data_IF_553361661465
#
_entry.id   IF_553361661465
#
_cell.length_a   1.000
_cell.length_b   1.000
_cell.length_c   1.000
_cell.angle_alpha   90.00
_cell.angle_beta   90.00
_cell.angle_gamma   90.00
#
_symmetry.space_group_name_H-M   'P 1'
#
loop_
_entity.id
_entity.type
_entity.pdbx_description
1 polymer ?
#
# COMPACT_ATOMS: atom_id res chain seq x y z
N UNK A 1 10.46 -3.07 -4.88
CA UNK A 1 10.20 -4.14 -4.56
C UNK A 1 9.89 -5.84 -4.77
N UNK A 2 10.20 -5.93 -6.37
CA UNK A 2 10.97 -7.06 -6.62
C UNK A 2 12.10 -8.33 -5.70
N UNK A 3 13.10 -7.37 -4.74
CA UNK A 3 13.85 -8.19 -4.26
C UNK A 3 13.45 -8.37 -2.89
N UNK A 4 13.03 -7.72 -2.76
CA UNK A 4 11.80 -7.89 -1.17
C UNK A 4 11.63 -9.21 -0.49
N UNK A 5 10.82 -9.62 -1.65
CA UNK A 5 10.11 -11.00 -2.31
C UNK A 5 10.74 -11.80 -2.83
N UNK A 6 11.58 -11.60 -3.17
CA UNK A 6 12.96 -12.82 -3.79
C UNK A 6 12.88 -14.34 -2.48
N UNK A 7 13.29 -13.79 -1.32
CA UNK A 7 13.27 -15.29 -0.13
C UNK A 7 12.26 -15.49 -0.40
N UNK A 8 10.87 -15.44 -0.98
CA UNK A 8 9.33 -15.79 -1.12
C UNK A 8 9.55 -17.12 -2.30
N UNK A 9 10.11 -16.30 -3.55
CA UNK A 9 10.68 -17.04 -4.49
C UNK A 9 11.16 -18.49 -4.80
N UNK A 10 11.71 -19.06 -3.36
CA UNK A 10 12.67 -19.90 -2.59
C UNK A 10 11.29 -20.88 -2.28
N UNK A 11 10.40 -20.78 -2.02
CA UNK A 11 9.84 -21.48 -0.76
C UNK A 11 9.06 -22.69 -2.03
N UNK A 12 9.26 -23.73 -1.89
CA UNK A 12 8.72 -24.76 -2.30
C UNK A 12 6.91 -25.27 -2.51
N UNK A 13 6.05 -25.16 -3.89
CA UNK A 13 4.71 -25.34 -4.06
C UNK A 13 4.71 -23.50 -4.00
N UNK A 14 5.40 -22.34 -4.01
CA UNK A 14 4.82 -21.58 -4.48
C UNK A 14 4.35 -20.85 -5.46
N UNK A 15 2.95 -20.22 -5.96
CA UNK A 15 2.26 -20.19 -7.44
C UNK A 15 2.23 -18.72 -7.29
N UNK A 16 1.83 -17.87 -6.58
CA UNK A 16 1.93 -16.59 -5.99
C UNK A 16 2.09 -15.87 -5.00
N UNK A 17 2.70 -14.72 -4.65
CA UNK A 17 3.11 -13.76 -3.77
C UNK A 17 2.04 -12.43 -3.88
N UNK A 18 1.24 -11.75 -3.02
CA UNK A 18 0.91 -10.66 -3.54
C UNK A 18 0.85 -10.13 -2.38
N UNK A 19 1.55 -8.27 -2.50
CA UNK A 19 1.35 -7.38 -1.54
C UNK A 19 0.30 -6.37 -2.01
N UNK A 20 -0.34 -6.02 -0.75
CA UNK A 20 -1.51 -5.58 -1.24
C UNK A 20 -1.77 -4.67 0.16
N UNK A 21 -1.89 -3.22 -0.50
CA UNK A 21 -2.46 -2.24 0.60
C UNK A 21 -3.90 -2.11 1.47
N UNK A 22 -3.71 -1.24 2.24
CA UNK A 22 -4.76 -1.19 3.51
C UNK A 22 -6.39 -1.21 2.84
N UNK A 23 -6.08 -0.37 1.65
CA UNK A 23 -7.25 -0.23 0.53
C UNK A 23 -7.63 -1.19 -0.64
N UNK A 24 -6.82 -2.04 -0.25
CA UNK A 24 -7.28 -3.14 -0.81
C UNK A 24 -6.41 -3.24 -2.01
N UNK A 25 -5.86 -2.33 -2.44
CA UNK A 25 -5.31 -2.26 -3.80
C UNK A 25 -3.72 -2.98 -3.82
N UNK A 26 -3.69 -3.95 -5.09
CA UNK A 26 -2.50 -4.51 -5.36
C UNK A 26 -1.18 -3.82 -5.75
N UNK A 27 -0.26 -3.96 -4.58
CA UNK A 27 0.69 -3.23 -4.99
C UNK A 27 2.28 -3.76 -5.62
N UNK A 28 1.86 -4.95 -5.62
CA UNK A 28 3.25 -5.66 -6.59
C UNK A 28 2.99 -7.27 -6.21
N UNK A 29 3.01 -8.06 -7.53
CA UNK A 29 3.31 -9.16 -7.53
C UNK A 29 4.39 -10.40 -7.75
N UNK A 30 4.40 -11.42 -7.45
CA UNK A 30 5.47 -12.03 -7.61
C UNK A 30 4.83 -13.36 -8.20
N UNK A 31 5.14 -14.17 -9.28
CA UNK A 31 5.14 -15.62 -9.62
C UNK A 31 5.71 -16.22 -8.87
N UNK A 32 5.66 -17.62 -8.47
CA UNK A 32 6.57 -18.61 -7.96
C UNK A 32 6.72 -19.49 -9.41
N UNK A 33 7.81 -20.62 -8.90
CA UNK A 33 8.56 -21.57 -10.09
C UNK A 33 7.26 -22.38 -10.91
N UNK A 34 5.85 -22.31 -10.06
CA UNK A 34 4.84 -23.19 -10.50
C UNK A 34 3.72 -22.39 -11.48
N UNK A 35 4.17 -21.46 -11.90
CA UNK A 35 3.08 -20.70 -12.40
C UNK A 35 2.20 -19.90 -11.71
N UNK A 36 2.56 -18.37 -12.26
CA UNK A 36 1.27 -17.69 -11.78
C UNK A 36 -0.13 -17.30 -12.16
N UNK A 37 -1.34 -17.25 -10.74
CA UNK A 37 -1.93 -16.72 -11.52
C UNK A 37 -2.64 -15.45 -12.48
N UNK A 38 -2.95 -15.47 -13.07
CA UNK A 38 -4.30 -14.24 -14.09
C UNK A 38 -4.38 -12.94 -13.50
N UNK A 39 -4.07 -12.20 -13.45
CA UNK A 39 -4.95 -10.44 -13.17
C UNK A 39 -5.81 -10.69 -13.17
N UNK A 40 -7.23 -10.80 -13.34
CA UNK A 40 -8.51 -10.63 -12.85
C UNK A 40 -8.59 -11.42 -11.41
N UNK A 41 -7.67 -12.66 -11.10
CA UNK A 41 -7.47 -13.22 -10.45
C UNK A 41 -6.59 -12.90 -9.21
N UNK A 42 -5.60 -11.87 -9.30
CA UNK A 42 -5.15 -11.02 -8.77
C UNK A 42 -6.42 -9.82 -7.70
N UNK A 43 -7.31 -9.75 -8.15
CA UNK A 43 -8.52 -8.19 -7.85
C UNK A 43 -9.08 -8.94 -7.16
N UNK A 44 -9.57 -10.38 -7.73
CA UNK A 44 -10.39 -11.07 -6.80
C UNK A 44 -9.73 -11.62 -5.63
N UNK A 45 -8.77 -11.89 -5.31
CA UNK A 45 -7.88 -12.41 -3.95
C UNK A 45 -7.56 -10.88 -3.15
N UNK A 46 -6.81 -9.85 -3.73
CA UNK A 46 -7.44 -8.74 -3.35
C UNK A 46 -8.43 -8.31 -2.29
N UNK A 47 -9.77 -8.36 -2.97
CA UNK A 47 -10.82 -8.03 -2.48
C UNK A 47 -11.31 -9.16 -1.51
N UNK A 48 -11.28 -10.21 -1.66
CA UNK A 48 -11.52 -11.05 -0.68
C UNK A 48 -10.27 -11.35 0.52
N UNK A 49 -9.41 -10.82 0.51
CA UNK A 49 -8.29 -10.77 1.68
C UNK A 49 -9.20 -9.52 2.36
N UNK A 50 -9.11 -8.32 1.70
CA UNK A 50 -9.94 -7.31 2.68
C UNK A 50 -11.13 -7.46 3.07
N UNK A 51 -11.91 -8.14 2.26
CA UNK A 51 -13.43 -8.91 3.13
C UNK A 51 -12.71 -10.00 4.32
N UNK A 52 -12.28 -10.19 4.49
CA UNK A 52 -12.19 -11.73 5.56
C UNK A 52 -11.01 -10.93 6.35
N UNK A 53 -10.46 -10.09 6.51
CA UNK A 53 -9.89 -9.02 7.97
C UNK A 53 -10.75 -8.13 8.39
N UNK A 54 -11.88 -7.51 7.58
CA UNK A 54 -12.78 -6.67 8.05
C UNK A 54 -13.63 -7.43 8.94
N UNK A 55 -14.32 -8.58 8.28
CA UNK A 55 -15.17 -9.76 8.90
C UNK A 55 -14.17 -10.22 10.22
N UNK A 56 -13.16 -10.32 10.06
CA UNK A 56 -12.47 -10.81 11.33
C UNK A 56 -12.49 -9.40 12.45
N UNK A 57 -12.02 -8.90 11.48
CA UNK A 57 -11.68 -7.36 13.06
C UNK A 57 -13.39 -7.53 13.78
N UNK A 58 -14.05 -7.00 13.16
CA UNK A 58 -15.61 -6.58 13.49
C UNK A 58 -15.83 -8.28 14.25
N UNK A 59 -15.89 -9.22 13.68
CA UNK A 59 -16.11 -10.46 14.85
C UNK A 59 -15.06 -10.56 16.12
N UNK A 60 -14.26 -10.50 15.99
CA UNK A 60 -13.06 -10.61 17.47
C UNK A 60 -13.74 -9.00 18.06
N UNK A 61 -13.94 -7.81 17.53
CA UNK A 61 -14.29 -6.63 18.21
C UNK A 61 -15.02 -7.10 19.84
N UNK A 62 -15.63 -7.53 19.77
CA UNK A 62 -16.86 -8.41 21.29
C UNK A 62 -16.35 -8.66 22.33
N UNK A 63 -14.89 -9.87 21.78
CA UNK A 63 -14.22 -10.58 22.53
C UNK A 63 -12.87 -9.67 23.20
N UNK A 64 -12.51 -8.50 22.74
CA UNK A 64 -11.39 -7.71 22.95
C UNK A 64 -10.11 -8.38 22.72
N UNK A 65 -10.36 -8.97 21.32
CA UNK A 65 -9.11 -9.59 20.92
C UNK A 65 -8.56 -9.00 19.84
N UNK A 66 -7.25 -8.95 19.73
CA UNK A 66 -6.55 -8.34 18.35
C UNK A 66 -7.05 -9.07 17.19
N UNK A 67 -6.92 -8.25 15.89
CA UNK A 67 -7.52 -8.85 15.01
C UNK A 67 -5.87 -9.85 14.63
N UNK A 68 -6.41 -10.95 14.01
CA UNK A 68 -5.18 -12.27 13.74
C UNK A 68 -4.10 -11.33 12.65
N UNK A 69 -2.77 -12.07 13.00
CA UNK A 69 -1.51 -11.25 12.21
C UNK A 69 -0.99 -11.97 11.01
N UNK A 70 -2.06 -13.19 11.31
CA UNK A 70 -1.77 -14.44 10.28
C UNK A 70 -3.12 -15.81 10.61
N UNK A 71 -3.50 -16.04 8.69
CA UNK A 71 -4.64 -16.42 8.45
C UNK A 71 -4.19 -17.24 7.57
N UNK A 72 -4.33 -18.76 7.88
CA UNK A 72 -4.25 -19.69 6.76
C UNK A 72 -5.44 -20.49 6.04
N UNK A 73 -6.07 -20.18 4.69
CA UNK A 73 -7.15 -20.83 4.68
C UNK A 73 -6.46 -22.30 3.72
N UNK A 74 -6.85 -23.37 4.22
CA UNK A 74 -6.35 -24.51 3.38
C UNK A 74 -7.83 -24.63 2.61
N UNK A 75 -7.38 -25.51 1.73
CA UNK A 75 -8.80 -25.89 0.39
C UNK A 75 -7.62 -27.21 -0.37
N UNK A 76 -8.66 -28.05 -0.26
CA UNK A 76 -8.29 -29.22 -1.20
C UNK A 76 -7.46 -28.80 -2.59
N UNK A 77 -7.38 -27.58 -3.76
CA UNK A 77 -6.72 -26.83 -4.71
C UNK A 77 -5.72 -26.28 -4.49
N UNK A 78 -5.54 -25.42 -2.95
CA UNK A 78 -4.40 -24.44 -2.71
C UNK A 78 -4.86 -24.25 -1.14
N UNK A 79 -3.53 -24.00 -0.48
CA UNK A 79 -3.29 -22.82 0.60
C UNK A 79 -2.92 -21.67 0.41
N UNK A 80 -3.70 -20.80 1.15
CA UNK A 80 -3.64 -19.11 1.06
C UNK A 80 -3.39 -18.87 2.70
N UNK A 81 -1.69 -18.19 2.42
CA UNK A 81 -1.68 -17.48 3.68
C UNK A 81 -1.69 -16.01 3.16
N UNK A 82 -2.24 -15.51 4.60
CA UNK A 82 -2.16 -13.79 4.96
C UNK A 82 -1.80 -13.65 5.85
N UNK A 83 -0.76 -12.20 5.90
CA UNK A 83 -0.15 -12.07 7.23
C UNK A 83 -0.15 -10.39 6.72
N UNK A 84 -0.79 -10.10 8.26
CA UNK A 84 -1.09 -8.48 8.26
C UNK A 84 0.38 -7.90 8.89
N UNK A 85 0.86 -7.23 7.98
CA UNK A 85 2.06 -5.96 8.38
C UNK A 85 1.50 -4.72 8.89
N UNK A 86 2.29 -3.82 9.03
CA UNK A 86 1.79 -2.82 9.77
C UNK A 86 0.81 -1.87 8.56
N UNK A 87 1.05 -1.69 7.03
CA UNK A 87 0.71 -0.84 6.46
C UNK A 87 0.19 -1.64 4.53
N UNK A 88 0.60 -2.97 4.61
CA UNK A 88 0.39 -3.91 3.88
C UNK A 88 -0.17 -5.04 4.38
N UNK A 89 -1.22 -6.18 3.42
CA UNK A 89 -0.89 -7.15 3.42
C UNK A 89 -0.10 -8.05 2.76
N UNK A 90 0.37 -9.25 3.14
CA UNK A 90 1.05 -9.78 2.10
C UNK A 90 0.31 -11.30 1.98
N UNK A 91 -0.56 -11.46 0.79
CA UNK A 91 -0.98 -12.86 0.43
C UNK A 91 0.10 -13.80 0.05
N UNK A 92 0.02 -15.07 0.03
CA UNK A 92 0.70 -16.45 -0.35
C UNK A 92 -0.27 -17.23 -1.03
N UNK A 93 -0.29 -17.62 -2.10
CA UNK A 93 -0.89 -18.92 -2.76
C UNK A 93 0.08 -19.92 -2.68
N UNK A 94 -0.18 -21.02 -2.58
CA UNK A 94 0.84 -22.17 -2.43
C UNK A 94 -0.33 -23.47 -2.91
N UNK A 95 0.53 -24.30 -3.86
CA UNK A 95 0.15 -25.46 -4.51
C UNK A 95 -0.66 -26.54 -3.18
N UNK A 96 -1.65 -27.10 -3.61
CA UNK A 96 -2.22 -28.34 -2.71
C UNK A 96 -0.87 -29.40 -1.87
N UNK A 97 -0.91 -29.56 -0.77
CA UNK A 97 0.10 -29.83 0.10
C UNK A 97 1.61 -29.26 0.31
N UNK A 98 1.65 -27.83 0.11
CA UNK A 98 2.95 -27.14 0.06
C UNK A 98 2.42 -26.56 2.06
N UNK A 99 3.41 -26.92 2.60
CA UNK A 99 3.56 -26.41 4.10
C UNK A 99 3.30 -25.07 4.29
N UNK A 100 2.17 -24.53 5.14
CA UNK A 100 2.02 -23.21 4.92
C UNK A 100 2.86 -22.68 6.33
N UNK A 101 3.66 -23.19 7.08
CA UNK A 101 4.58 -22.77 8.05
C UNK A 101 6.24 -22.98 7.80
N UNK A 102 6.14 -23.36 6.38
CA UNK A 102 7.57 -23.19 5.79
C UNK A 102 7.64 -21.55 5.55
N UNK A 103 6.59 -20.74 4.97
CA UNK A 103 6.46 -19.40 5.21
C UNK A 103 6.50 -18.50 6.35
N UNK A 104 6.53 -18.99 7.07
CA UNK A 104 6.54 -18.17 8.63
C UNK A 104 7.57 -17.26 8.43
N UNK A 105 8.87 -17.52 8.27
CA UNK A 105 10.16 -16.84 8.43
C UNK A 105 10.21 -15.97 7.47
N UNK A 106 9.90 -16.35 6.10
CA UNK A 106 10.28 -15.72 5.01
C UNK A 106 9.19 -14.93 4.92
N UNK A 107 7.81 -14.42 5.22
CA UNK A 107 6.73 -14.01 4.97
C UNK A 107 7.04 -12.68 6.13
N UNK A 108 7.28 -12.98 7.53
CA UNK A 108 7.99 -11.77 8.39
C UNK A 108 9.25 -10.80 8.37
N UNK A 109 10.14 -11.96 7.38
CA UNK A 109 11.24 -11.40 6.40
C UNK A 109 10.58 -10.19 5.64
N UNK A 110 10.29 -10.42 4.57
CA UNK A 110 9.46 -10.00 3.56
C UNK A 110 8.75 -8.61 4.22
N UNK A 111 7.72 -8.96 5.24
CA UNK A 111 7.00 -7.67 5.64
C UNK A 111 7.85 -6.87 6.52
N UNK A 112 8.95 -6.99 7.22
CA UNK A 112 10.13 -6.19 7.80
C UNK A 112 10.73 -4.99 6.74
N UNK A 113 10.77 -5.80 5.29
CA UNK A 113 11.40 -5.13 4.24
C UNK A 113 10.80 -3.98 3.93
N UNK A 114 9.50 -4.53 3.52
CA UNK A 114 8.23 -3.95 3.15
C UNK A 114 8.10 -2.65 3.95
N UNK A 115 8.20 -2.75 4.74
CA UNK A 115 7.80 -1.90 5.86
C UNK A 115 8.96 -0.43 6.31
N UNK A 116 10.24 -0.51 5.87
CA UNK A 116 11.50 -0.28 5.57
C UNK A 116 10.89 0.63 4.58
N UNK A 117 10.95 -0.40 3.40
CA UNK A 117 10.69 0.45 2.04
C UNK A 117 9.65 2.05 1.93
N UNK A 118 8.59 1.26 2.64
CA UNK A 118 7.68 2.57 2.67
C UNK A 118 7.60 3.98 3.83
N UNK A 119 8.33 3.68 4.82
CA UNK A 119 8.60 4.69 5.77
C UNK A 119 9.50 5.37 4.70
N UNK A 120 11.03 5.29 4.41
CA UNK A 120 11.57 5.71 3.54
C UNK A 120 11.09 6.41 2.14
N UNK A 121 10.12 6.10 1.79
CA UNK A 121 9.15 6.50 1.05
C UNK A 121 8.43 7.61 1.57
N UNK A 122 7.88 7.31 2.53
CA UNK A 122 6.92 8.83 3.58
C UNK A 122 7.94 9.94 3.58
N UNK A 123 9.04 9.14 4.58
CA UNK A 123 10.19 10.39 5.03
C UNK A 123 10.51 11.13 3.50
N UNK A 124 10.86 10.66 2.77
CA UNK A 124 11.09 11.65 1.26
C UNK A 124 9.74 12.37 0.50
N UNK A 125 8.90 12.03 0.93
CA UNK A 125 7.66 12.80 0.40
C UNK A 125 7.48 14.45 1.93
N UNK A 126 7.52 14.27 2.75
CA UNK A 126 7.87 15.13 3.68
C UNK A 126 8.75 15.78 3.37
N UNK A 127 9.92 16.00 3.16
CA UNK A 127 11.02 16.48 2.91
C UNK A 127 10.43 17.58 1.66
N UNK A 128 10.35 17.02 0.79
CA UNK A 128 9.50 17.55 -0.66
C UNK A 128 8.75 18.83 -0.66
N UNK A 129 7.42 18.35 0.25
CA UNK A 129 6.51 19.43 1.20
C UNK A 129 7.04 20.51 2.01
N UNK A 130 8.01 20.07 2.60
CA UNK A 130 8.71 21.44 3.14
C UNK A 130 9.36 22.26 2.69
N UNK A 131 9.82 21.67 1.43
CA UNK A 131 10.65 22.73 0.49
C UNK A 131 10.02 23.51 -0.25
N UNK A 132 8.84 23.52 -0.37
CA UNK A 132 8.33 24.52 -1.37
C UNK A 132 7.24 25.92 -0.48
N UNK A 133 7.16 25.78 0.58
CA UNK A 133 6.61 27.11 1.24
C UNK A 133 7.92 28.22 1.26
N UNK A 134 9.14 28.34 0.74
CA UNK A 134 9.93 29.16 0.44
C UNK A 134 9.48 30.00 -1.25
N UNK A 135 8.46 29.82 -1.59
CA UNK A 135 8.19 30.84 -2.32
C UNK A 135 7.45 32.13 -2.02
N UNK A 136 8.72 32.68 -1.55
CA UNK A 136 7.97 34.50 -1.41
C UNK A 136 7.50 35.23 -2.04
N UNK A 137 6.22 35.41 -2.03
CA UNK A 137 4.89 36.31 -2.91
C UNK A 137 5.51 37.51 -3.04
N UNK A 138 5.42 37.68 -4.55
CA UNK A 138 6.22 39.24 -4.17
C UNK A 138 5.38 40.51 -3.83
N UNK A 139 5.65 41.26 -3.19
CA UNK A 139 5.44 42.32 -2.46
C UNK A 139 4.10 43.16 -3.28
N UNK A 140 3.14 43.12 -2.98
CA UNK A 140 1.61 43.62 -4.00
C UNK A 140 2.27 45.62 -4.58
N UNK A 141 2.13 45.29 -5.71
CA UNK A 141 2.66 46.41 -6.59
C UNK A 141 1.92 48.04 -6.21
N UNK A 142 2.20 48.89 -5.04
CA UNK A 142 1.87 50.56 -4.52
C UNK A 142 0.91 50.84 -6.11
N UNK A 143 -0.45 51.65 -5.64
CA UNK A 143 -1.14 51.70 -6.36
C UNK A 143 -0.25 52.99 -7.06
N UNK A 144 -0.54 53.23 -8.54
CA UNK A 144 -0.07 54.31 -9.24
C UNK A 144 -0.90 55.81 -8.69
N UNK A 145 -0.46 57.17 -8.43
CA UNK A 145 -1.19 57.85 -8.16
C UNK A 145 -2.46 58.62 -9.07
N UNK A 146 -3.39 58.83 -8.48
CA UNK A 146 -4.14 59.32 -9.55
C UNK A 146 -4.32 60.85 -9.55
N UNK A 147 -3.41 61.59 -10.24
CA UNK A 147 -3.42 62.66 -10.42
C UNK A 147 -3.82 63.24 -12.29
N UNK A 148 -5.07 62.93 -12.29
CA UNK A 148 -5.37 63.58 -13.49
C UNK A 148 -6.62 63.62 -13.32
N UNK A 149 -7.05 65.15 -12.81
CA UNK A 149 -9.01 65.26 -13.22
C UNK A 149 -8.71 66.70 -12.46
N UNK A 150 -8.44 67.86 -13.18
CA UNK A 150 -9.19 69.31 -12.82
C UNK A 150 -8.21 70.18 -13.67
N UNK A 151 -8.91 70.27 -14.73
CA UNK A 151 -8.76 71.72 -15.68
C UNK A 151 -10.29 70.93 -16.83
N UNK A 152 -11.04 71.78 -16.46
CA UNK A 152 -11.55 72.90 -17.16
C UNK A 152 -11.88 73.35 -18.72
N UNK A 153 -12.90 73.81 -18.15
CA UNK A 153 -13.23 74.76 -19.42
C UNK A 153 -14.75 75.53 -19.22
N UNK A 154 -15.08 76.22 -18.78
CA UNK A 154 -16.41 77.00 -19.28
C UNK A 154 -16.36 77.44 -20.47
N UNK A 155 -17.63 77.50 -21.28
CA UNK A 155 -18.26 78.61 -22.09
C UNK A 155 -18.98 77.88 -23.01
N UNK A 156 -20.49 78.33 -23.22
CA UNK A 156 -20.92 79.46 -23.51
C UNK A 156 -22.82 78.56 -23.77
#
# INVERSE_FOLDING_TARGET
MKQVLKPLAQVPGLRQALVIGQDGLLIHSLAGAAGGIGPVQHDVICALVLGWVRDLETSFGPLSWEAPERLVLQGSKATLVVCRGPQVFLAVWLEPGALADDLRVPMQAALGRIARLLRGLGEGMSALESSSDSETFPEPIAPLPTEFAARGTSQE
#
